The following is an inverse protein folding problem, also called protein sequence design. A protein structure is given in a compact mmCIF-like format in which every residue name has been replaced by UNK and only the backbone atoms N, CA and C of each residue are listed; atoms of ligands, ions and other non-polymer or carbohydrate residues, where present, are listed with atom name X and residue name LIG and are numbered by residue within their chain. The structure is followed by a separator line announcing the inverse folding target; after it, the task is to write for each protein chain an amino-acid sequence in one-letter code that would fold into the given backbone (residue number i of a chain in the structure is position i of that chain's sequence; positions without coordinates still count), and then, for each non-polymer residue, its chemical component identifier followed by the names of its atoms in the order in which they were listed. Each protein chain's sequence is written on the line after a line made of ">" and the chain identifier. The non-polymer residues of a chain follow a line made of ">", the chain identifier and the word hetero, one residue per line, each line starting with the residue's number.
data_IF_688851762025
#
_entry.id   IF_688851762025
#
_cell.length_a   1.000
_cell.length_b   1.000
_cell.length_c   1.000
_cell.angle_alpha   90.00
_cell.angle_beta   90.00
_cell.angle_gamma   90.00
#
_symmetry.space_group_name_H-M   'P 1'
#
loop_
_entity.id
_entity.type
_entity.pdbx_description
1 polymer ?
#
# COMPACT_ATOMS: atom_id res chain seq x y z
N UNK A 1 8.37 5.45 55.36
CA UNK A 1 8.42 3.48 55.65
C UNK A 1 7.60 3.34 56.06
N UNK A 2 6.38 2.57 54.74
CA UNK A 2 5.41 2.07 54.95
C UNK A 2 5.75 0.45 54.02
N UNK A 3 5.72 -0.69 55.29
CA UNK A 3 5.69 -2.11 54.63
C UNK A 3 4.70 -2.93 54.73
N UNK A 4 3.71 -3.14 53.92
CA UNK A 4 2.61 -4.20 53.99
C UNK A 4 3.03 -4.94 52.50
N UNK A 5 2.06 -6.33 53.00
CA UNK A 5 2.13 -7.44 53.09
C UNK A 5 2.44 -8.41 52.10
N UNK A 6 3.01 -9.72 52.68
CA UNK A 6 3.19 -10.96 51.88
C UNK A 6 1.59 -11.65 51.61
N UNK A 7 1.35 -12.03 50.60
CA UNK A 7 0.47 -12.79 50.58
C UNK A 7 1.16 -13.78 49.98
N UNK A 8 0.67 -14.98 50.80
CA UNK A 8 0.82 -16.08 50.64
C UNK A 8 0.88 -17.14 49.36
N UNK A 9 1.57 -17.96 48.82
CA UNK A 9 1.25 -18.57 47.73
C UNK A 9 0.81 -20.06 48.05
N UNK A 10 -0.22 -20.85 46.98
CA UNK A 10 -0.74 -22.19 47.48
C UNK A 10 -0.44 -22.26 45.99
N UNK A 11 0.51 -23.44 45.70
CA UNK A 11 0.99 -23.92 44.47
C UNK A 11 -0.29 -25.32 43.68
N UNK A 12 -0.53 -25.14 43.22
CA UNK A 12 -1.43 -26.10 42.05
C UNK A 12 -0.74 -26.14 40.87
N UNK A 13 -0.12 -27.58 40.71
CA UNK A 13 0.25 -28.03 39.84
C UNK A 13 -0.14 -28.94 38.44
N UNK A 14 -1.22 -28.21 37.92
CA UNK A 14 -1.64 -29.04 36.55
C UNK A 14 -0.70 -29.20 35.30
N UNK A 15 -0.23 -30.93 35.58
CA UNK A 15 -0.22 -31.58 34.21
C UNK A 15 -0.92 -31.43 33.53
N UNK A 16 -1.08 -31.24 32.27
CA UNK A 16 -1.99 -31.24 30.99
C UNK A 16 -1.44 -31.53 29.85
N UNK A 17 -0.48 -32.13 29.00
CA UNK A 17 -1.39 -33.57 28.56
C UNK A 17 -1.37 -33.37 27.33
N UNK A 18 -0.17 -34.15 26.65
CA UNK A 18 -0.03 -34.13 24.96
C UNK A 18 -0.69 -35.00 24.78
N UNK A 19 -2.04 -34.78 23.94
CA UNK A 19 -2.57 -36.00 22.71
C UNK A 19 -3.00 -35.49 21.67
N UNK A 20 -2.46 -36.33 20.31
CA UNK A 20 -2.66 -37.12 19.95
C UNK A 20 -3.87 -37.04 18.72
N UNK A 21 -2.91 -37.56 17.50
CA UNK A 21 -3.93 -37.25 16.34
C UNK A 21 -4.76 -38.27 16.07
N UNK A 22 -6.15 -37.67 15.66
CA UNK A 22 -7.29 -38.12 14.73
C UNK A 22 -6.89 -38.00 13.24
N UNK A 23 -6.44 -38.93 12.56
CA UNK A 23 -6.41 -39.04 10.86
C UNK A 23 -8.19 -40.01 11.21
N UNK A 24 -8.81 -39.21 10.71
CA UNK A 24 -9.97 -39.61 9.75
C UNK A 24 -10.39 -39.81 8.70
N UNK A 25 -10.07 -41.35 8.35
CA UNK A 25 -10.24 -42.24 7.54
C UNK A 25 -11.63 -41.65 6.77
N UNK A 26 -11.21 -40.84 5.95
CA UNK A 26 -12.79 -41.07 5.17
C UNK A 26 -12.86 -42.32 3.96
N UNK A 27 -13.97 -43.03 4.54
CA UNK A 27 -14.16 -43.71 3.49
C UNK A 27 -14.68 -43.57 2.40
N UNK A 28 -14.34 -43.73 0.96
CA UNK A 28 -15.02 -43.11 -0.53
C UNK A 28 -16.25 -43.60 -0.89
N UNK A 29 -17.53 -42.73 -0.76
CA UNK A 29 -18.45 -43.26 -1.09
C UNK A 29 -18.33 -43.93 -2.28
N UNK A 30 -18.97 -45.60 -2.56
CA UNK A 30 -19.35 -45.92 -4.06
C UNK A 30 -20.73 -45.31 -4.74
N UNK A 31 -20.41 -45.23 -6.05
CA UNK A 31 -21.22 -45.09 -6.85
C UNK A 31 -21.54 -43.55 -7.32
N UNK A 32 -20.89 -42.87 -7.76
CA UNK A 32 -21.48 -41.24 -8.30
C UNK A 32 -21.65 -41.57 -10.20
N UNK A 33 -22.58 -41.54 -9.95
CA UNK A 33 -22.68 -41.23 -11.42
C UNK A 33 -21.64 -40.19 -12.66
N UNK A 34 -21.16 -40.31 -14.34
CA UNK A 34 -20.19 -39.27 -14.37
C UNK A 34 -20.67 -38.47 -14.33
N UNK A 35 -20.19 -37.17 -13.64
CA UNK A 35 -20.01 -35.77 -13.61
C UNK A 35 -20.20 -35.32 -14.91
N UNK A 36 -21.16 -34.47 -15.42
CA UNK A 36 -21.05 -33.85 -16.95
C UNK A 36 -19.87 -32.73 -16.74
N UNK A 37 -19.01 -32.57 -17.60
CA UNK A 37 -17.74 -31.95 -17.58
C UNK A 37 -18.47 -30.98 -17.94
N UNK A 38 -18.01 -29.68 -16.34
CA UNK A 38 -18.73 -28.70 -16.81
C UNK A 38 -18.19 -27.77 -17.99
N UNK A 39 -18.28 -26.83 -18.35
CA UNK A 39 -17.75 -25.77 -19.30
C UNK A 39 -17.02 -25.31 -18.83
N UNK A 40 -15.55 -25.47 -19.21
CA UNK A 40 -14.19 -24.60 -18.95
C UNK A 40 -14.06 -23.88 -19.98
N UNK A 41 -15.05 -22.43 -19.14
CA UNK A 41 -14.57 -20.92 -19.47
C UNK A 41 -13.42 -20.64 -19.41
N UNK A 42 -13.27 -19.91 -21.14
CA UNK A 42 -11.71 -19.85 -20.94
C UNK A 42 -11.33 -18.76 -20.45
N UNK A 43 -10.10 -18.57 -19.24
CA UNK A 43 -9.63 -17.30 -18.52
C UNK A 43 -10.01 -16.58 -19.83
N UNK A 44 -10.81 -15.67 -18.83
CA UNK A 44 -11.23 -13.85 -19.76
C UNK A 44 -9.72 -13.35 -19.90
N UNK A 45 -9.57 -12.91 -21.00
CA UNK A 45 -7.84 -12.04 -20.74
C UNK A 45 -8.23 -11.18 -19.85
N UNK A 46 -6.99 -11.26 -19.20
CA UNK A 46 -6.91 -9.99 -17.78
C UNK A 46 -6.95 -8.77 -18.76
N UNK A 47 -7.15 -7.80 -18.44
CA UNK A 47 -7.16 -6.64 -18.95
C UNK A 47 -5.74 -5.98 -18.38
N UNK A 48 -5.68 -4.99 -19.79
CA UNK A 48 -3.92 -4.32 -19.56
C UNK A 48 -4.21 -4.05 -18.28
N UNK A 49 -3.34 -4.22 -17.48
CA UNK A 49 -2.76 -4.05 -15.88
C UNK A 49 -1.73 -2.50 -16.45
N UNK A 50 -3.14 -1.37 -16.51
CA UNK A 50 -2.67 0.05 -16.45
C UNK A 50 -0.72 0.10 -15.56
N UNK A 51 -0.01 0.70 -15.73
CA UNK A 51 1.47 0.54 -15.78
C UNK A 51 1.39 1.59 -14.22
N UNK A 52 1.50 0.60 -13.21
CA UNK A 52 1.43 1.60 -11.39
C UNK A 52 2.14 2.66 -11.62
N UNK A 53 1.95 3.81 -11.23
CA UNK A 53 2.97 4.94 -11.55
C UNK A 53 2.63 5.82 -10.10
N UNK A 54 3.91 6.59 -9.61
CA UNK A 54 3.94 7.13 -8.57
C UNK A 54 3.68 6.00 -7.15
N UNK A 55 3.80 7.12 -6.11
CA UNK A 55 3.65 6.71 -4.81
C UNK A 55 2.64 7.29 -3.75
N UNK A 56 1.60 6.51 -3.16
CA UNK A 56 0.38 6.51 -2.25
C UNK A 56 1.02 6.73 -1.21
N UNK A 57 0.16 7.64 -0.09
CA UNK A 57 0.54 7.98 1.48
C UNK A 57 -0.43 7.65 2.07
N UNK A 58 0.08 6.57 3.06
CA UNK A 58 -1.85 5.96 3.90
C UNK A 58 -0.88 6.63 5.16
N UNK A 59 -1.73 7.04 6.02
CA UNK A 59 -1.58 7.02 7.42
C UNK A 59 -2.43 6.15 7.89
N UNK A 60 -1.49 5.17 8.72
CA UNK A 60 -2.11 3.48 9.20
C UNK A 60 -2.62 4.09 10.40
N UNK A 61 -2.77 5.00 11.35
CA UNK A 61 -3.76 5.14 12.18
C UNK A 61 -4.02 6.43 12.31
N UNK A 62 -4.99 7.10 13.08
CA UNK A 62 -5.34 8.46 13.10
C UNK A 62 -4.40 9.19 14.33
N UNK A 63 -3.71 8.58 14.81
CA UNK A 63 -2.33 9.83 15.44
C UNK A 63 -1.20 10.04 14.29
N UNK A 64 -1.06 9.55 13.22
CA UNK A 64 0.03 9.26 12.12
C UNK A 64 -1.01 10.09 11.26
N UNK A 65 -1.67 10.83 11.13
CA UNK A 65 -2.69 11.31 10.12
C UNK A 65 -1.97 12.94 9.75
N UNK A 66 -1.33 13.75 10.83
CA UNK A 66 -0.54 15.05 10.72
C UNK A 66 0.64 14.52 10.14
N UNK A 67 1.32 13.55 10.33
CA UNK A 67 2.56 13.20 9.88
C UNK A 67 2.60 12.79 8.14
N UNK A 68 1.59 11.67 8.09
CA UNK A 68 1.42 11.31 6.63
C UNK A 68 0.61 12.20 5.79
N UNK A 69 -0.12 13.30 6.10
CA UNK A 69 -0.39 15.16 5.57
C UNK A 69 0.87 15.66 4.88
N UNK A 70 1.52 15.89 5.98
CA UNK A 70 3.20 16.64 5.65
C UNK A 70 4.18 15.59 4.64
N UNK A 71 4.19 14.36 5.19
CA UNK A 71 4.49 13.12 3.78
C UNK A 71 4.06 13.67 2.45
N UNK A 72 3.02 13.56 2.00
CA UNK A 72 2.09 13.67 1.18
C UNK A 72 2.30 15.17 0.38
N UNK A 73 2.44 15.89 1.15
CA UNK A 73 2.94 17.28 0.87
C UNK A 73 4.25 17.21 -0.41
N UNK A 74 4.94 16.69 0.21
CA UNK A 74 6.72 16.24 -0.06
C UNK A 74 6.42 15.96 -1.36
N UNK A 75 5.85 14.43 -0.99
CA UNK A 75 5.56 13.31 -1.99
C UNK A 75 4.82 13.90 -3.29
N UNK A 76 3.59 14.59 -3.27
CA UNK A 76 2.90 14.86 -4.03
C UNK A 76 3.11 16.31 -4.95
N UNK A 77 3.96 16.89 -4.54
CA UNK A 77 5.15 17.96 -4.69
C UNK A 77 5.69 17.22 -6.17
N UNK A 78 6.11 16.42 -6.53
CA UNK A 78 7.12 15.55 -7.57
C UNK A 78 6.39 15.35 -8.50
N UNK A 79 6.25 15.68 -9.83
CA UNK A 79 5.36 14.79 -10.39
C UNK A 79 5.67 13.73 -11.07
N UNK A 80 6.75 13.20 -10.80
CA UNK A 80 7.17 11.72 -11.01
C UNK A 80 6.71 10.68 -9.93
N UNK A 81 6.21 11.39 -8.68
CA UNK A 81 5.74 10.40 -7.77
C UNK A 81 4.55 10.77 -7.30
N UNK A 82 3.61 11.41 -8.49
CA UNK A 82 2.25 11.98 -8.57
C UNK A 82 1.18 10.71 -8.32
N UNK A 83 0.46 9.96 -7.98
CA UNK A 83 -0.56 8.79 -8.41
C UNK A 83 -1.58 9.60 -9.07
N UNK A 84 -2.06 9.29 -9.99
CA UNK A 84 -3.63 9.61 -10.51
C UNK A 84 -4.61 9.09 -9.81
N UNK A 85 -4.56 9.98 -8.52
CA UNK A 85 -5.71 10.07 -7.92
C UNK A 85 -6.38 11.89 -7.41
N UNK A 86 -7.84 11.55 -6.84
CA UNK A 86 -8.06 13.06 -6.82
C UNK A 86 -7.56 13.55 -5.65
N UNK A 87 -7.54 15.23 -4.87
CA UNK A 87 -7.23 15.65 -3.80
C UNK A 87 -7.89 14.68 -2.59
N UNK A 88 -9.31 14.67 -3.14
CA UNK A 88 -10.15 14.04 -1.90
C UNK A 88 -9.27 12.55 -1.29
N UNK A 89 -9.43 11.81 -2.17
CA UNK A 89 -9.33 10.70 -1.94
C UNK A 89 -7.58 10.63 -1.35
N UNK A 90 -6.97 11.59 -1.85
CA UNK A 90 -5.16 11.82 -0.82
C UNK A 90 -5.29 12.02 0.19
N UNK A 91 -6.08 13.02 0.35
CA UNK A 91 -6.58 13.48 1.84
C UNK A 91 -7.53 12.35 2.71
N UNK A 92 -8.38 11.91 2.05
CA UNK A 92 -8.84 10.45 3.03
C UNK A 92 -7.84 9.59 3.33
N UNK A 93 -6.82 9.39 2.15
CA UNK A 93 -5.49 8.02 2.57
C UNK A 93 -4.63 8.82 3.58
N UNK A 94 -5.02 9.51 3.78
CA UNK A 94 -3.24 10.57 4.69
C UNK A 94 -4.24 10.96 6.22
N UNK A 95 -5.66 10.75 6.45
CA UNK A 95 -6.22 10.56 7.55
C UNK A 95 -7.11 11.51 7.69
N UNK A 96 -7.54 12.28 6.63
CA UNK A 96 -8.36 13.28 6.97
C UNK A 96 -9.61 12.82 6.99
N UNK A 97 -10.69 12.92 7.78
CA UNK A 97 -11.92 12.79 8.01
C UNK A 97 -12.97 12.78 6.39
N UNK A 98 -13.21 12.21 5.80
CA UNK A 98 -14.12 12.53 4.44
C UNK A 98 -14.98 13.44 5.12
N UNK A 99 -15.60 14.27 4.31
CA UNK A 99 -16.70 14.85 4.46
C UNK A 99 -17.76 14.22 4.37
N UNK A 100 -19.05 14.88 4.73
CA UNK A 100 -20.42 14.09 5.07
C UNK A 100 -20.95 14.01 3.21
N UNK A 101 -20.33 14.86 2.47
CA UNK A 101 -20.68 15.05 0.83
C UNK A 101 -19.88 14.74 0.11
N UNK A 102 -18.65 13.44 1.04
CA UNK A 102 -18.28 13.42 0.07
C UNK A 102 -18.36 12.04 -1.18
N UNK A 103 -18.02 11.46 -1.94
CA UNK A 103 -18.13 10.41 -2.78
C UNK A 103 -18.31 9.15 -1.81
N UNK A 104 -18.87 8.35 -1.98
CA UNK A 104 -18.63 6.60 -1.84
C UNK A 104 -17.61 6.19 -1.92
N UNK A 105 -16.95 6.37 -2.97
CA UNK A 105 -15.48 5.91 -3.02
C UNK A 105 -14.61 6.50 -1.83
N UNK A 106 -14.93 7.87 -2.02
CA UNK A 106 -13.73 8.64 -0.43
C UNK A 106 -13.71 8.23 0.78
N UNK A 107 -15.27 7.43 0.84
CA UNK A 107 -15.73 7.57 2.17
C UNK A 107 -14.75 5.77 2.46
N UNK A 108 -15.21 4.88 1.17
CA UNK A 108 -14.92 3.31 1.47
C UNK A 108 -13.31 3.67 1.22
N UNK A 109 -12.11 3.91 0.43
CA UNK A 109 -11.11 4.56 0.84
C UNK A 109 -10.81 4.87 2.20
N UNK A 110 -10.98 5.41 3.14
CA UNK A 110 -11.09 5.48 4.53
C UNK A 110 -11.35 4.48 5.65
N UNK A 111 -12.34 4.17 5.31
CA UNK A 111 -12.98 2.96 5.97
C UNK A 111 -11.80 1.47 5.38
N UNK A 112 -11.33 1.76 4.53
CA UNK A 112 -10.44 0.34 4.14
C UNK A 112 -8.64 1.07 4.74
N UNK A 113 -8.44 2.13 4.80
CA UNK A 113 -7.36 2.56 5.44
C UNK A 113 -7.68 2.13 6.78
N UNK A 114 -8.50 2.78 7.55
CA UNK A 114 -8.86 2.23 9.00
C UNK A 114 -8.72 0.73 9.15
N UNK A 115 -9.25 0.09 8.48
CA UNK A 115 -9.04 -1.95 8.31
C UNK A 115 -7.43 -1.67 8.38
N UNK A 116 -6.92 -1.36 7.50
CA UNK A 116 -5.72 -1.82 7.18
C UNK A 116 -4.51 -1.60 8.52
N UNK A 117 -5.10 -0.22 9.61
CA UNK A 117 -4.94 -0.01 10.42
C UNK A 117 -4.82 -0.85 11.99
N UNK A 118 -6.18 -1.22 11.77
CA UNK A 118 -6.90 -2.22 13.24
C UNK A 118 -6.48 -3.80 12.63
N UNK A 119 -6.10 -4.21 11.46
CA UNK A 119 -5.63 -5.39 11.00
C UNK A 119 -4.55 -6.21 12.37
N UNK A 120 -5.22 -7.08 12.34
CA UNK A 120 -4.43 -7.27 14.01
C UNK A 120 -3.13 -8.40 13.61
N UNK A 121 -2.42 -8.51 12.44
CA UNK A 121 -1.49 -9.63 11.57
C UNK A 121 -1.19 -8.22 10.22
N UNK A 122 0.29 -8.07 10.55
CA UNK A 122 1.02 -7.66 9.31
C UNK A 122 0.91 -8.31 7.96
N UNK A 123 1.01 -9.78 7.41
CA UNK A 123 0.26 -9.89 6.56
C UNK A 123 -1.03 -9.35 5.94
N UNK A 124 -2.11 -9.39 6.62
CA UNK A 124 -3.10 -9.19 6.30
C UNK A 124 -3.49 -6.94 5.91
N UNK A 125 -2.71 -6.35 7.09
CA UNK A 125 -2.28 -5.08 6.82
C UNK A 125 -1.71 -4.62 5.25
N UNK A 126 -0.56 -5.65 5.00
CA UNK A 126 -0.18 -5.43 3.83
C UNK A 126 -0.88 -5.93 2.50
N UNK A 127 -1.43 -7.05 2.61
CA UNK A 127 -2.48 -6.98 1.65
C UNK A 127 -3.30 -6.31 1.28
N UNK A 128 -4.09 -5.20 2.87
CA UNK A 128 -4.88 -4.61 2.12
C UNK A 128 -4.67 -3.39 1.91
N UNK A 129 -3.37 -2.92 1.89
CA UNK A 129 -2.40 -1.47 1.58
C UNK A 129 -2.14 -1.83 -0.27
N UNK A 130 -1.32 -2.99 -0.20
CA UNK A 130 -1.06 -3.23 -1.44
C UNK A 130 -2.33 -2.65 -2.45
N UNK A 131 -3.85 -3.73 -2.01
CA UNK A 131 -5.10 -3.51 -2.71
C UNK A 131 -5.74 -2.14 -2.89
N UNK A 132 -5.40 -1.31 -2.08
CA UNK A 132 -5.41 0.16 -2.32
C UNK A 132 -4.42 0.81 -3.01
N UNK A 133 -3.31 0.25 -2.74
CA UNK A 133 -2.41 1.01 -3.75
C UNK A 133 -2.66 0.62 -5.48
N UNK A 134 -3.23 -0.70 -5.97
CA UNK A 134 -3.62 -1.48 -7.15
C UNK A 134 -4.73 -0.29 -7.59
N UNK A 135 -5.90 0.04 -6.31
CA UNK A 135 -6.89 0.78 -6.52
C UNK A 135 -6.40 2.27 -6.62
N UNK A 136 -5.50 3.27 -6.29
CA UNK A 136 -5.50 3.85 -6.56
C UNK A 136 -4.01 4.60 -7.99
N UNK A 137 -4.02 3.01 -8.83
CA UNK A 137 -3.32 3.08 -9.56
C UNK A 137 -1.48 3.34 -9.62
N UNK A 138 -1.18 3.15 -8.20
CA UNK A 138 0.48 3.96 -7.47
C UNK A 138 1.12 2.20 -7.40
N UNK A 139 2.65 3.07 -7.93
CA UNK A 139 3.41 1.90 -7.90
C UNK A 139 3.91 1.73 -6.21
N UNK A 140 4.02 2.13 -5.43
CA UNK A 140 4.58 2.33 -4.04
C UNK A 140 3.00 2.81 -2.81
N UNK A 141 3.26 2.04 -2.03
CA UNK A 141 1.80 2.47 -0.86
C UNK A 141 3.07 2.88 0.44
N UNK A 142 3.32 4.11 0.92
CA UNK A 142 3.75 4.71 1.79
C UNK A 142 3.21 4.69 2.88
N UNK A 143 2.80 3.59 3.99
CA UNK A 143 2.14 3.44 5.41
C UNK A 143 3.26 4.43 6.18
N UNK A 144 2.49 5.51 7.00
CA UNK A 144 2.86 6.43 7.90
C UNK A 144 2.47 5.44 9.37
N UNK A 145 3.02 5.10 10.25
CA UNK A 145 2.87 5.33 11.49
C UNK A 145 3.66 5.82 12.81
N UNK A 146 3.00 6.44 13.83
CA UNK A 146 3.54 6.63 14.72
C UNK A 146 4.12 5.86 15.67
N UNK A 147 5.52 5.46 16.47
CA UNK A 147 5.58 5.25 17.09
C UNK A 147 6.40 5.68 18.27
N UNK A 148 5.94 5.71 19.63
CA UNK A 148 6.64 6.54 20.39
C UNK A 148 6.86 8.15 20.46
N UNK A 149 5.73 8.33 19.78
CA UNK A 149 5.94 10.24 19.37
C UNK A 149 6.65 10.29 18.10
N UNK A 150 7.48 9.21 17.20
CA UNK A 150 8.06 9.28 16.30
C UNK A 150 7.62 8.63 15.03
N UNK A 151 6.85 9.61 14.07
CA UNK A 151 6.53 9.41 12.81
C UNK A 151 7.60 8.51 12.23
N UNK A 152 7.11 7.08 11.47
CA UNK A 152 8.40 6.43 10.76
C UNK A 152 7.32 6.02 9.48
N UNK A 153 7.84 6.03 8.01
CA UNK A 153 7.31 5.68 6.64
C UNK A 153 7.89 4.56 6.36
N UNK A 154 7.09 3.27 5.79
CA UNK A 154 7.52 1.80 5.82
C UNK A 154 7.12 2.10 4.08
N UNK A 155 7.81 1.82 3.08
CA UNK A 155 7.83 1.47 1.86
C UNK A 155 7.17 0.63 1.71
N UNK A 156 5.55 0.22 0.67
CA UNK A 156 5.33 -1.35 0.23
C UNK A 156 4.94 -1.03 -1.23
N UNK A 157 6.05 -1.94 -2.02
CA UNK A 157 5.62 -2.17 -3.06
C UNK A 157 4.21 -3.07 -3.60
N UNK A 158 3.94 -2.34 -4.35
CA UNK A 158 2.04 -2.82 -4.85
C UNK A 158 2.13 -4.41 -5.21
N UNK A 159 2.86 -4.07 -6.51
CA UNK A 159 3.10 -5.28 -7.38
C UNK A 159 3.02 -6.65 -6.99
N UNK A 160 4.04 -6.89 -5.60
CA UNK A 160 4.77 -8.02 -4.59
C UNK A 160 4.11 -8.01 -3.37
N UNK A 161 3.10 -7.13 -2.82
CA UNK A 161 3.11 -6.73 -1.92
C UNK A 161 3.97 -6.63 -0.48
N UNK A 162 5.25 -6.56 -1.14
CA UNK A 162 6.59 -6.99 -0.26
C UNK A 162 6.93 -4.91 0.04
N UNK A 163 7.41 -5.13 1.50
CA UNK A 163 7.96 -3.98 2.22
C UNK A 163 9.46 -3.95 1.50
N UNK A 164 9.75 -2.80 0.92
CA UNK A 164 11.22 -2.29 0.43
C UNK A 164 11.90 -2.29 1.96
N UNK A 165 13.01 -2.92 1.94
CA UNK A 165 14.03 -2.28 3.27
C UNK A 165 14.59 -0.97 3.52
N UNK A 166 13.66 -0.02 3.44
CA UNK A 166 13.87 1.29 3.40
C UNK A 166 12.63 2.14 4.42
N UNK A 167 13.03 2.45 5.40
CA UNK A 167 12.34 3.12 6.10
C UNK A 167 13.18 4.64 6.59
N UNK A 168 11.55 5.45 5.88
CA UNK A 168 11.69 7.18 6.32
C UNK A 168 11.81 7.59 7.49
N UNK A 169 12.64 8.34 8.53
CA UNK A 169 12.08 8.69 9.30
C UNK A 169 11.94 10.47 9.40
N UNK A 170 10.66 11.01 9.74
CA UNK A 170 10.59 12.10 10.02
C UNK A 170 11.42 12.64 11.46
N UNK A 171 11.87 13.96 10.97
CA UNK A 171 12.40 15.25 12.19
C UNK A 171 11.30 15.96 12.68
N UNK A 172 11.07 15.84 13.85
CA UNK A 172 10.02 16.45 14.43
C UNK A 172 10.36 17.74 15.23
N UNK A 173 10.14 18.82 15.19
CA UNK A 173 10.80 20.31 15.59
C UNK A 173 9.65 20.92 16.49
N UNK A 174 9.22 20.10 17.84
CA UNK A 174 8.77 21.66 18.90
C UNK A 174 9.39 22.83 19.52
N UNK A 175 8.55 23.68 19.19
CA UNK A 175 9.11 24.94 19.77
C UNK A 175 9.10 25.01 21.03
N UNK A 176 9.85 25.71 21.50
CA UNK A 176 10.36 25.57 22.67
C UNK A 176 9.28 26.24 23.27
N UNK A 177 9.03 25.75 25.01
CA UNK A 177 7.99 25.63 25.72
C UNK A 177 7.70 27.41 26.39
N UNK A 178 6.98 28.45 26.01
CA UNK A 178 6.79 29.45 26.50
C UNK A 178 6.25 30.00 25.72
N UNK A 179 5.00 30.02 24.98
CA UNK A 179 3.96 30.69 24.49
C UNK A 179 2.66 30.07 24.57
N UNK A 180 1.53 30.35 25.60
CA UNK A 180 0.76 29.36 25.98
C UNK A 180 -0.22 29.02 24.99
N UNK A 181 -0.09 28.52 23.95
CA UNK A 181 -0.82 28.20 22.93
C UNK A 181 -0.04 26.59 22.33
N UNK A 182 -0.38 25.79 22.79
CA UNK A 182 0.50 24.50 21.68
C UNK A 182 0.67 24.19 20.54
N UNK A 183 1.86 25.14 19.87
CA UNK A 183 1.93 25.08 18.53
C UNK A 183 2.51 23.81 18.11
N UNK A 184 1.40 23.22 17.18
CA UNK A 184 1.47 21.65 15.82
C UNK A 184 2.56 22.01 15.79
N UNK A 185 3.96 20.67 16.28
CA UNK A 185 5.12 20.47 15.91
C UNK A 185 5.49 20.09 14.58
N UNK A 186 6.10 20.96 13.88
CA UNK A 186 6.76 20.87 12.45
C UNK A 186 7.51 19.62 12.34
N UNK A 187 6.98 18.71 11.40
CA UNK A 187 7.19 17.53 10.96
C UNK A 187 8.01 17.88 9.44
N UNK A 188 9.04 17.69 9.66
CA UNK A 188 10.11 17.17 8.44
C UNK A 188 10.55 15.98 7.42
N UNK A 189 10.14 16.14 6.20
CA UNK A 189 10.75 14.59 5.72
C UNK A 189 11.97 14.43 4.66
N UNK A 190 13.02 14.62 5.30
CA UNK A 190 14.10 15.26 4.35
C UNK A 190 14.61 13.89 4.14
N UNK A 191 14.68 14.26 2.49
CA UNK A 191 15.35 13.53 1.35
C UNK A 191 14.34 12.21 1.11
N UNK A 192 12.94 12.21 1.86
CA UNK A 192 11.65 11.39 1.09
C UNK A 192 11.51 11.16 -0.06
N UNK A 193 11.29 12.55 -1.00
CA UNK A 193 10.83 12.23 -2.32
C UNK A 193 11.84 11.40 -3.18
N UNK A 194 13.57 11.80 -2.74
CA UNK A 194 14.38 11.60 -3.68
C UNK A 194 14.37 9.86 -3.12
N UNK A 195 14.44 9.21 -2.12
CA UNK A 195 14.59 8.13 -1.79
C UNK A 195 13.24 7.47 -2.15
N UNK A 196 12.14 7.99 -2.52
CA UNK A 196 11.14 6.94 -3.10
C UNK A 196 11.10 7.05 -4.81
N UNK A 197 11.58 8.46 -5.05
CA UNK A 197 11.79 8.37 -6.63
C UNK A 197 12.66 7.01 -6.99
N UNK A 198 14.06 6.67 -6.21
CA UNK A 198 14.95 5.40 -6.70
C UNK A 198 14.09 4.09 -6.65
N UNK A 199 12.98 4.38 -5.75
CA UNK A 199 12.61 2.76 -5.35
C UNK A 199 11.20 2.83 -6.78
N UNK A 200 11.05 3.68 -7.74
CA UNK A 200 10.34 3.54 -8.65
C UNK A 200 10.73 2.78 -9.73
N UNK A 201 10.20 1.86 -10.03
CA UNK A 201 11.21 1.18 -11.31
C UNK A 201 11.04 2.54 -12.92
N UNK A 202 12.41 2.35 -12.77
CA UNK A 202 12.62 3.34 -14.13
C UNK A 202 11.28 2.89 -15.11
N UNK A 203 10.42 4.44 -15.50
CA UNK A 203 9.56 4.07 -16.63
C UNK A 203 9.63 3.86 -17.80
N UNK A 204 9.66 1.90 -17.84
CA UNK A 204 9.77 1.70 -18.88
C UNK A 204 10.94 1.70 -19.65
N UNK A 205 12.11 1.48 -19.22
CA UNK A 205 13.52 1.14 -20.09
C UNK A 205 13.23 0.21 -20.71
N UNK A 206 12.63 0.55 -22.10
CA UNK A 206 12.08 -0.64 -22.95
C UNK A 206 13.23 -1.97 -22.81
N UNK A 207 12.42 -3.00 -22.16
CA UNK A 207 13.27 -4.22 -21.89
C UNK A 207 13.48 -5.14 -23.24
N UNK A 208 13.47 -4.03 -24.40
CA UNK A 208 12.71 -4.50 -25.89
C UNK A 208 13.91 -4.19 -26.93
N UNK A 209 15.43 -3.77 -26.50
CA UNK A 209 15.83 -3.88 -27.68
C UNK A 209 17.60 -4.74 -26.46
N UNK A 210 17.66 -6.27 -26.35
CA UNK A 210 18.64 -6.78 -26.71
C UNK A 210 19.52 -5.85 -27.57
N UNK A 211 20.83 -5.48 -27.78
CA UNK A 211 21.58 -5.05 -28.77
C UNK A 211 21.59 -6.31 -29.53
N UNK A 212 21.07 -6.47 -31.11
CA UNK A 212 21.02 -7.53 -31.96
C UNK A 212 22.46 -7.53 -32.05
N UNK A 213 22.84 -8.72 -31.46
CA UNK A 213 24.53 -9.51 -32.18
C UNK A 213 24.39 -9.33 -33.28
N UNK A 214 25.16 -8.61 -33.86
CA UNK A 214 25.31 -8.06 -34.93
C UNK A 214 26.18 -6.61 -35.14
N UNK A 215 27.34 -7.02 -35.23
CA UNK A 215 28.65 -6.06 -35.80
C UNK A 215 29.89 -6.36 -34.76
N UNK A 216 30.81 -7.19 -34.83
CA UNK A 216 32.34 -7.17 -34.22
C UNK A 216 32.89 -5.91 -34.52
N UNK A 217 33.29 -4.85 -33.76
CA UNK A 217 33.96 -4.12 -33.91
C UNK A 217 35.51 -4.54 -34.75
N UNK A 218 35.82 -3.84 -36.10
CA UNK A 218 36.90 -3.88 -36.61
C UNK A 218 37.75 -2.25 -36.01
N UNK A 219 38.93 -3.14 -35.68
CA UNK A 219 40.22 -2.22 -35.32
C UNK A 219 40.60 -1.09 -35.65
N UNK A 220 40.39 0.07 -35.42
CA UNK A 220 40.48 1.10 -36.25
C UNK A 220 41.23 1.84 -35.73
N UNK A 221 42.86 2.13 -36.11
CA UNK A 221 43.72 2.55 -35.57
C UNK A 221 43.57 4.14 -35.62
N UNK A 222 44.64 4.50 -34.35
CA UNK A 222 45.39 5.63 -34.00
C UNK A 222 44.93 6.74 -34.41
N UNK A 223 45.20 8.50 -34.28
CA UNK A 223 45.85 9.07 -34.89
C UNK A 223 44.63 10.32 -35.42
N UNK A 224 44.75 11.63 -34.04
CA UNK A 224 44.81 12.93 -35.04
C UNK A 224 44.52 13.64 -33.83
N UNK A 225 45.65 15.29 -33.47
CA UNK A 225 45.07 15.70 -32.03
C UNK A 225 44.24 16.84 -32.97
N UNK A 226 43.37 17.66 -32.30
CA UNK A 226 42.11 18.04 -32.47
C UNK A 226 42.25 19.42 -31.55
N UNK A 227 42.57 20.81 -32.41
CA UNK A 227 42.80 22.33 -31.58
C UNK A 227 41.59 22.48 -31.36
N UNK A 228 41.35 23.63 -30.37
CA UNK A 228 40.34 24.38 -29.60
C UNK A 228 39.69 25.44 -30.54
N UNK A 229 38.81 26.33 -29.95
CA UNK A 229 37.78 26.93 -29.96
C UNK A 229 37.28 27.34 -31.56
N UNK A 230 35.53 28.07 -31.50
CA UNK A 230 35.04 29.23 -31.78
C UNK A 230 33.77 28.89 -30.85
N UNK A 231 33.47 30.13 -30.70
CA UNK A 231 32.27 30.97 -30.13
C UNK A 231 31.52 31.55 -30.70
N UNK A 232 30.25 31.75 -30.25
CA UNK A 232 29.12 32.17 -29.98
C UNK A 232 28.19 32.08 -31.96
N UNK A 233 26.37 31.92 -31.43
CA UNK A 233 25.73 32.64 -31.49
C UNK A 233 24.21 32.44 -31.08
N UNK A 234 23.11 33.43 -30.02
CA UNK A 234 21.87 32.60 -30.32
C UNK A 234 21.10 33.57 -31.04
N UNK A 235 20.35 32.40 -31.52
CA UNK A 235 18.78 33.09 -32.67
C UNK A 235 17.94 32.92 -31.64
N UNK A 236 17.07 34.03 -32.44
CA UNK A 236 15.50 34.58 -31.39
C UNK A 236 14.89 34.01 -32.70
N UNK A 237 13.33 33.45 -31.52
CA UNK A 237 12.56 33.25 -32.60
C UNK A 237 11.66 34.70 -32.57
N UNK A 238 11.46 34.71 -33.86
CA UNK A 238 10.38 35.68 -34.66
C UNK A 238 9.08 35.05 -34.04
N UNK A 239 7.88 36.27 -34.00
CA UNK A 239 6.66 35.67 -33.50
C UNK A 239 5.64 35.18 -35.02
N UNK A 240 4.69 35.05 -34.20
CA UNK A 240 2.98 34.86 -34.89
C UNK A 240 2.58 33.92 -36.15
N UNK A 241 1.58 33.37 -36.12
CA UNK A 241 0.22 33.41 -35.71
C UNK A 241 -1.01 32.47 -36.26
N UNK A 242 -1.66 32.28 -35.75
CA UNK A 242 -2.89 32.04 -36.68
C UNK A 242 -3.13 30.52 -37.24
N UNK A 243 -3.72 29.62 -36.32
CA UNK A 243 -4.32 28.96 -36.94
C UNK A 243 -5.18 27.50 -36.01
N UNK A 244 -6.01 28.33 -35.45
CA UNK A 244 -7.45 27.80 -35.01
C UNK A 244 -8.19 27.06 -35.95
N UNK A 245 -7.86 26.04 -36.84
CA UNK A 245 -8.61 24.96 -37.23
C UNK A 245 -9.46 23.98 -36.10
N UNK A 246 -10.63 24.22 -35.76
CA UNK A 246 -11.64 23.24 -35.92
C UNK A 246 -11.48 22.18 -34.82
N UNK A 247 -11.66 22.56 -33.48
CA UNK A 247 -12.48 21.73 -32.43
C UNK A 247 -13.52 21.11 -32.73
N UNK A 248 -13.60 20.07 -33.38
CA UNK A 248 -14.82 18.87 -33.31
C UNK A 248 -14.95 18.57 -32.10
N UNK A 249 -16.53 18.54 -31.72
CA UNK A 249 -17.05 17.80 -30.30
C UNK A 249 -16.72 16.90 -30.07
N UNK A 250 -16.41 16.00 -28.70
CA UNK A 250 -15.86 14.83 -28.88
C UNK A 250 -17.60 14.05 -28.88
N UNK A 251 -17.39 13.14 -28.96
CA UNK A 251 -18.74 12.10 -28.73
C UNK A 251 -19.29 12.08 -27.41
N UNK A 252 -20.40 11.83 -27.11
CA UNK A 252 -20.94 11.72 -25.85
C UNK A 252 -20.52 10.04 -25.14
N UNK A 253 -19.85 10.72 -23.99
CA UNK A 253 -20.01 9.53 -23.25
C UNK A 253 -20.79 8.33 -23.85
N UNK A 254 -20.75 7.14 -23.88
CA UNK A 254 -22.23 6.50 -24.60
C UNK A 254 -21.69 5.77 -22.59
N UNK A 255 -22.85 5.42 -21.47
CA UNK A 255 -22.41 4.69 -20.43
C UNK A 255 -21.70 3.24 -21.07
N UNK A 256 -20.25 2.98 -20.39
CA UNK A 256 -19.89 1.81 -20.07
C UNK A 256 -20.18 1.12 -18.96
N UNK A 257 -20.99 0.39 -18.82
CA UNK A 257 -21.38 -0.60 -17.77
C UNK A 257 -20.35 -1.13 -17.63
N UNK A 258 -19.62 -0.65 -16.29
CA UNK A 258 -19.01 -0.91 -15.64
C UNK A 258 -18.63 -2.60 -15.12
N UNK A 259 -17.55 -3.22 -15.72
CA UNK A 259 -17.14 -4.87 -15.15
C UNK A 259 -17.79 -5.38 -14.10
N UNK A 260 -17.62 -4.29 -13.05
CA UNK A 260 -17.91 -4.76 -11.64
C UNK A 260 -18.82 -4.90 -10.95
N UNK A 261 -20.07 -4.21 -12.23
CA UNK A 261 -21.48 -3.92 -11.87
C UNK A 261 -22.51 -5.24 -12.31
N UNK A 262 -21.58 -6.57 -12.63
CA UNK A 262 -21.75 -7.66 -12.94
C UNK A 262 -21.91 -8.78 -11.82
N UNK A 263 -23.20 -9.34 -11.54
CA UNK A 263 -23.57 -9.92 -10.02
C UNK A 263 -22.01 -11.13 -10.03
N UNK A 264 -22.06 -11.68 -11.27
CA UNK A 264 -21.27 -12.72 -11.17
C UNK A 264 -19.56 -13.06 -10.58
N UNK A 265 -19.11 -11.13 -10.12
CA UNK A 265 -17.90 -10.54 -9.79
C UNK A 265 -18.53 -11.04 -8.31
N UNK A 266 -19.20 -10.72 -7.81
CA UNK A 266 -19.18 -10.86 -6.52
C UNK A 266 -19.87 -11.87 -5.83
N UNK A 267 -20.28 -13.04 -6.73
CA UNK A 267 -20.55 -14.14 -5.92
C UNK A 267 -19.10 -15.09 -5.14
N UNK A 268 -18.03 -15.22 -6.00
CA UNK A 268 -16.97 -15.80 -5.09
C UNK A 268 -16.59 -15.05 -3.87
N UNK A 269 -16.63 -13.65 -3.28
CA UNK A 269 -16.06 -12.79 -2.87
C UNK A 269 -17.03 -12.71 -2.00
N UNK A 270 -18.49 -13.54 -1.83
CA UNK A 270 -19.90 -13.34 -1.22
C UNK A 270 -19.49 -14.93 -0.14
N UNK A 271 -18.84 -16.09 -0.79
CA UNK A 271 -18.52 -17.39 -0.19
C UNK A 271 -17.48 -17.25 0.78
N UNK A 272 -16.60 -16.42 0.61
CA UNK A 272 -15.26 -16.44 1.60
C UNK A 272 -16.21 -15.87 2.94
N UNK A 273 -16.72 -14.58 2.80
CA UNK A 273 -17.31 -13.88 3.69
C UNK A 273 -18.45 -14.63 4.81
N UNK A 274 -18.86 -15.18 3.85
CA UNK A 274 -19.79 -16.22 4.63
C UNK A 274 -18.83 -17.80 5.34
N UNK A 275 -17.94 -18.11 5.09
CA UNK A 275 -17.17 -18.59 5.65
C UNK A 275 -16.58 -18.15 6.66
N UNK A 276 -15.71 -17.43 6.43
CA UNK A 276 -14.84 -16.43 7.62
C UNK A 276 -15.87 -16.26 8.82
N UNK A 277 -17.06 -15.60 8.39
CA UNK A 277 -18.09 -15.19 10.05
C UNK A 277 -18.44 -16.55 10.39
N UNK A 278 -18.48 -17.98 9.78
CA UNK A 278 -18.51 -18.89 10.28
C UNK A 278 -17.81 -19.44 11.53
N UNK A 279 -16.24 -19.29 10.82
CA UNK A 279 -14.98 -19.68 11.71
C UNK A 279 -15.31 -18.54 12.72
N UNK A 280 -15.34 -17.27 12.46
CA UNK A 280 -15.08 -15.95 14.26
C UNK A 280 -16.44 -16.44 15.32
N UNK A 281 -17.54 -16.76 14.50
CA UNK A 281 -18.55 -16.86 15.58
C UNK A 281 -18.22 -18.24 16.42
N UNK A 282 -17.86 -19.56 15.74
CA UNK A 282 -17.23 -20.77 16.08
C UNK A 282 -15.83 -20.16 17.79
N UNK A 283 -15.14 -19.86 16.84
CA UNK A 283 -14.06 -18.57 17.81
C UNK A 283 -14.55 -17.94 18.95
N UNK A 284 -15.89 -17.46 18.75
CA UNK A 284 -16.43 -16.43 19.71
C UNK A 284 -17.61 -17.37 20.79
N UNK A 285 -17.75 -18.26 20.32
CA UNK A 285 -18.15 -19.13 21.01
C UNK A 285 -17.64 -19.72 22.45
N UNK A 286 -16.46 -20.69 21.96
CA UNK A 286 -15.14 -21.27 22.42
C UNK A 286 -14.91 -20.16 23.74
N UNK A 287 -14.98 -18.89 23.68
CA UNK A 287 -14.42 -18.32 24.79
C UNK A 287 -15.20 -17.39 25.51
N UNK A 288 -16.45 -18.35 26.03
CA UNK A 288 -17.00 -17.91 27.50
C UNK A 288 -16.88 -18.81 28.83
N UNK A 289 -15.39 -18.48 28.77
CA UNK A 289 -15.06 -18.66 30.65
C UNK A 289 -13.90 -17.35 30.60
N UNK A 290 -14.39 -16.87 31.18
CA UNK A 290 -13.32 -15.56 31.26
C UNK A 290 -12.25 -16.00 32.79
N UNK A 291 -11.22 -15.90 31.86
CA UNK A 291 -10.43 -16.16 33.03
C UNK A 291 -8.91 -15.28 32.30
N UNK A 292 -8.53 -14.07 33.05
CA UNK A 292 -7.67 -12.94 32.83
C UNK A 292 -6.02 -13.56 32.61
N UNK A 293 -5.13 -13.80 31.53
CA UNK A 293 -3.99 -14.13 31.17
C UNK A 293 -3.07 -13.75 31.77
N UNK A 294 -2.35 -13.55 33.19
CA UNK A 294 -1.08 -12.90 33.04
C UNK A 294 -0.03 -13.51 32.49
N UNK A 295 1.04 -12.99 31.80
CA UNK A 295 1.96 -13.84 30.95
C UNK A 295 2.90 -12.77 31.95
N UNK A 296 3.70 -13.67 33.13
CA UNK A 296 4.93 -14.18 33.77
C UNK A 296 6.13 -14.23 33.21
N UNK A 297 6.71 -13.89 32.34
CA UNK A 297 8.42 -14.09 32.14
C UNK A 297 9.08 -14.09 32.76
N UNK A 298 9.65 -15.49 33.58
CA UNK A 298 11.58 -15.46 34.09
C UNK A 298 12.70 -15.53 32.95
N UNK A 299 13.25 -14.56 33.77
CA UNK A 299 14.73 -14.28 33.02
C UNK A 299 15.50 -14.94 33.72
N UNK A 300 16.39 -16.07 33.27
CA UNK A 300 17.18 -17.10 34.00
C UNK A 300 18.75 -16.31 33.76
N UNK A 301 19.34 -16.38 35.31
CA UNK A 301 20.21 -15.85 35.06
C UNK A 301 21.58 -16.42 34.05
#
# INVERSE_FOLDING_TARGET
>A
MCRCPHAASVLTAAALGLAAALAQAEEPPPGGAPAAEAPRVAPAAAAPRAALRGAVVVAADDESAEAARSLARVVYRDPALRPPIDEAAAQALAGEPAPPDAPASVKELAEVRRSAGRAGSEPVARGLLASLGAGAGAALVVAVTTAQGHPVARVLHVAGARYAPLELGATVQRAADGAAASPAATIDWPGAAAALRALLPADGGVAGAAPGAGGAPAPSSEGGPVRPLATAAPTAPAGAALAQRGRRAPPAPGERRSVWSSPWFWGPLAGVAATGLVVLVLAQTGASDGDTVHLKGRIAP
#
